data_IF_048070291528
#
_entry.id   IF_048070291528
#
_cell.length_a   1.000
_cell.length_b   1.000
_cell.length_c   1.000
_cell.angle_alpha   90.00
_cell.angle_beta   90.00
_cell.angle_gamma   90.00
#
_symmetry.space_group_name_H-M   'P 1'
#
loop_
_entity.id
_entity.type
_entity.pdbx_description
1 polymer ?
#
# COMPACT_ATOMS: atom_id res chain seq x y z
N UNK A 1 -15.19 5.84 4.18
CA UNK A 1 -14.05 6.15 2.67
C UNK A 1 -13.62 7.72 3.56
N UNK A 2 -12.20 7.55 4.72
CA UNK A 2 -11.83 8.48 4.57
C UNK A 2 -10.99 8.82 3.05
N UNK A 3 -11.21 10.58 2.40
CA UNK A 3 -10.01 10.94 1.62
C UNK A 3 -8.92 11.32 2.76
N UNK A 4 -7.90 11.12 2.95
CA UNK A 4 -6.50 11.89 3.55
C UNK A 4 -6.33 13.05 2.83
N UNK A 5 -5.88 13.75 2.90
CA UNK A 5 -5.24 14.78 2.26
C UNK A 5 -3.65 14.50 1.39
N UNK A 6 -3.90 15.01 0.40
CA UNK A 6 -2.58 14.56 -0.07
C UNK A 6 -1.29 14.46 -0.08
N UNK A 7 -1.22 15.75 1.21
CA UNK A 7 0.34 15.39 2.08
C UNK A 7 0.54 14.19 3.02
N UNK A 8 -0.82 13.39 3.48
CA UNK A 8 -0.73 12.29 4.38
C UNK A 8 -0.16 10.96 3.58
N UNK A 9 -0.33 11.21 2.66
CA UNK A 9 0.03 10.05 1.56
C UNK A 9 1.74 10.64 0.63
N UNK A 10 2.30 11.74 1.19
CA UNK A 10 3.55 12.09 0.65
C UNK A 10 4.58 11.47 1.00
N UNK A 11 5.09 10.34 0.78
CA UNK A 11 6.25 9.26 1.55
C UNK A 11 7.02 9.71 0.27
N UNK A 12 8.89 10.62 0.26
CA UNK A 12 9.57 10.84 0.05
C UNK A 12 10.12 8.86 -0.97
N UNK A 13 10.57 9.15 -1.95
CA UNK A 13 10.49 7.72 -2.99
C UNK A 13 9.55 6.77 -3.13
N UNK A 14 7.69 7.31 -3.26
CA UNK A 14 7.03 6.55 -3.25
C UNK A 14 6.05 7.61 -4.24
N UNK A 15 5.51 6.95 -5.74
CA UNK A 15 4.49 7.29 -6.06
C UNK A 15 3.12 6.99 -6.00
N UNK A 16 2.32 7.93 -6.25
CA UNK A 16 0.77 7.81 -5.55
C UNK A 16 0.36 6.69 -5.55
N UNK A 17 0.68 5.87 -7.21
CA UNK A 17 0.07 4.81 -7.62
C UNK A 17 0.62 3.87 -6.61
N UNK A 18 1.80 3.93 -6.13
CA UNK A 18 2.47 2.88 -5.59
C UNK A 18 1.86 2.75 -3.91
N UNK A 19 1.54 3.71 -3.32
CA UNK A 19 0.71 3.71 -2.04
C UNK A 19 -1.11 3.00 -2.51
N UNK A 20 -1.58 3.32 -3.06
CA UNK A 20 -2.84 2.63 -3.45
C UNK A 20 -3.10 1.40 -3.39
N UNK A 21 -1.14 1.29 -4.12
CA UNK A 21 -1.43 -0.51 -4.53
C UNK A 21 -1.52 -1.12 -3.29
N UNK A 22 -0.39 -0.56 -2.40
CA UNK A 22 0.15 -1.12 -1.40
C UNK A 22 -1.48 -1.36 -0.01
N UNK A 23 -1.88 0.15 -0.04
CA UNK A 23 -2.98 0.27 0.89
C UNK A 23 -4.60 -0.90 0.50
N UNK A 24 -3.94 -1.05 -1.18
CA UNK A 24 -5.54 -2.01 -1.47
C UNK A 24 -4.63 -3.65 -0.73
N UNK A 25 -3.79 -3.93 -0.81
CA UNK A 25 -2.74 -5.30 -0.77
C UNK A 25 -3.43 -5.39 0.78
N UNK A 26 -3.22 -4.55 1.74
CA UNK A 26 -3.37 -4.33 2.98
C UNK A 26 -5.04 -4.69 3.48
N UNK A 27 -5.83 -3.48 2.65
CA UNK A 27 -7.20 -3.94 2.89
C UNK A 27 -7.76 -5.54 2.38
N UNK A 28 -6.71 -6.32 1.56
CA UNK A 28 -7.29 -7.35 1.56
C UNK A 28 -7.00 -8.56 2.29
N UNK A 29 -5.35 -8.58 3.08
CA UNK A 29 -5.03 -9.17 4.28
C UNK A 29 -6.10 -8.64 5.52
N UNK A 30 -6.46 -7.84 6.10
CA UNK A 30 -7.13 -7.50 7.01
C UNK A 30 -8.25 -8.21 6.71
N UNK A 31 -8.99 -8.10 5.35
CA UNK A 31 -10.13 -9.06 5.52
C UNK A 31 -10.16 -10.69 5.45
N UNK A 32 -9.26 -10.71 4.34
CA UNK A 32 -8.36 -12.30 4.86
C UNK A 32 -8.29 -13.10 6.44
N UNK A 33 -7.60 -12.12 7.08
CA UNK A 33 -7.37 -12.26 8.93
C UNK A 33 -8.92 -12.27 9.09
N UNK A 34 -9.56 -11.38 9.39
CA UNK A 34 -10.55 -11.63 10.16
C UNK A 34 -11.70 -12.38 9.41
N UNK A 35 -11.84 -12.64 8.14
CA UNK A 35 -12.63 -14.04 7.43
C UNK A 35 -12.22 -15.45 8.37
N UNK A 36 -10.51 -15.81 8.11
CA UNK A 36 -9.80 -16.73 8.94
C UNK A 36 -10.34 -16.76 10.47
N UNK A 37 -10.27 -15.86 11.20
CA UNK A 37 -10.60 -15.66 12.61
C UNK A 37 -12.23 -15.69 12.70
N UNK A 38 -13.01 -15.74 12.07
CA UNK A 38 -14.14 -15.65 11.92
C UNK A 38 -15.10 -14.29 12.65
N UNK A 39 -13.75 -13.36 12.52
CA UNK A 39 -14.30 -12.13 13.18
C UNK A 39 -15.21 -10.92 12.29
N UNK A 40 -16.07 -10.50 12.88
CA UNK A 40 -17.36 -9.25 11.99
C UNK A 40 -16.35 -8.15 11.52
N UNK A 41 -15.76 -7.85 10.84
CA UNK A 41 -15.48 -6.61 10.67
C UNK A 41 -16.22 -5.30 10.55
N UNK A 42 -16.60 -4.31 11.52
CA UNK A 42 -17.51 -3.32 11.83
C UNK A 42 -16.94 -2.12 10.91
N UNK A 43 -15.28 -1.89 10.62
CA UNK A 43 -14.83 -0.86 10.06
C UNK A 43 -14.29 -1.58 8.64
N UNK A 44 -14.64 -0.83 7.26
CA UNK A 44 -14.28 -1.29 6.18
C UNK A 44 -12.84 -1.75 6.07
N UNK A 45 -12.50 -2.27 5.58
CA UNK A 45 -10.97 -3.28 5.25
C UNK A 45 -9.94 -2.36 5.01
N UNK A 46 -10.55 -1.09 4.10
CA UNK A 46 -9.86 -0.18 3.09
C UNK A 46 -9.89 1.14 4.00
N UNK A 47 -10.42 1.23 5.07
CA UNK A 47 -10.69 2.58 5.92
C UNK A 47 -9.20 2.47 6.83
N UNK A 48 -9.40 0.95 7.81
CA UNK A 48 -8.45 0.42 8.30
C UNK A 48 -6.61 0.36 7.69
N UNK A 49 -7.10 0.01 6.45
CA UNK A 49 -5.83 0.04 5.95
C UNK A 49 -5.04 1.00 5.58
N UNK A 50 -5.62 2.07 5.16
CA UNK A 50 -5.01 3.69 5.45
C UNK A 50 -5.10 4.27 6.72
N UNK A 51 -5.84 4.08 7.81
CA UNK A 51 -5.15 4.43 9.26
C UNK A 51 -4.12 3.99 9.14
N UNK A 52 -3.55 2.69 9.93
CA UNK A 52 -2.61 1.56 9.58
C UNK A 52 -1.09 2.22 8.60
N UNK A 53 -1.38 3.02 7.75
CA UNK A 53 -0.60 3.43 6.64
C UNK A 53 -0.24 5.13 7.18
N UNK A 54 -1.22 5.46 7.63
CA UNK A 54 -0.75 6.60 8.52
C UNK A 54 -0.22 6.74 9.90
N UNK A 55 -0.47 5.50 10.45
CA UNK A 55 -0.02 5.27 11.67
C UNK A 55 1.81 4.56 11.56
N UNK A 56 1.86 4.56 10.79
CA UNK A 56 3.19 3.75 9.81
C UNK A 56 3.60 2.63 10.74
N UNK A 57 2.48 1.91 10.90
CA UNK A 57 2.62 0.41 11.01
C UNK A 57 2.98 -0.52 10.14
N UNK A 58 3.38 -0.36 8.76
CA UNK A 58 3.94 -0.73 7.87
C UNK A 58 4.91 -0.10 7.00
N UNK A 59 5.46 -0.46 6.25
CA UNK A 59 6.69 -0.10 5.08
C UNK A 59 6.08 -0.18 3.90
N UNK A 60 6.21 0.30 2.87
CA UNK A 60 6.08 0.11 1.33
C UNK A 60 7.29 -0.41 1.16
N UNK A 61 7.41 -1.78 0.35
CA UNK A 61 9.09 -1.70 -0.10
C UNK A 61 8.62 -2.05 -1.40
N UNK A 62 8.80 -0.84 -2.72
CA UNK A 62 9.01 -1.09 -4.19
C UNK A 62 10.01 -1.93 -4.48
N UNK A 63 9.84 -2.86 -5.14
CA UNK A 63 10.87 -3.63 -5.97
C UNK A 63 11.44 -2.53 -6.88
N UNK A 64 13.07 -2.32 -6.83
CA UNK A 64 13.61 -1.91 -7.62
C UNK A 64 13.44 -2.77 -8.73
N UNK A 65 13.44 -2.11 -9.75
CA UNK A 65 13.38 -2.54 -11.33
C UNK A 65 15.27 -2.15 -10.77
N UNK A 66 16.02 -3.55 -11.79
CA UNK A 66 17.29 -3.77 -11.64
C UNK A 66 17.04 -3.16 -12.77
N UNK A 67 17.85 -1.84 -13.36
CA UNK A 67 17.92 -1.67 -15.00
C UNK A 67 19.07 -2.62 -15.44
N UNK A 68 18.48 -2.94 -16.00
CA UNK A 68 19.05 -4.50 -16.91
C UNK A 68 20.20 -3.59 -17.70
N UNK A 69 21.41 -3.82 -17.61
CA UNK A 69 22.22 -3.27 -18.13
C UNK A 69 22.68 -2.96 -19.49
N UNK A 70 21.69 -4.51 -19.96
CA UNK A 70 21.31 -4.77 -21.49
C UNK A 70 21.12 -3.74 -22.43
N UNK A 71 20.54 -2.75 -21.97
CA UNK A 71 20.11 -1.82 -23.10
C UNK A 71 20.45 -1.08 -23.77
N UNK A 72 22.23 -0.50 -23.58
CA UNK A 72 22.75 0.22 -23.77
C UNK A 72 23.52 -0.16 -25.18
N UNK A 73 23.04 -1.33 -26.42
CA UNK A 73 23.17 -0.61 -27.50
C UNK A 73 22.35 -0.92 -28.62
N UNK A 74 21.68 -0.17 -28.92
CA UNK A 74 21.18 0.45 -30.36
C UNK A 74 21.68 2.03 -30.76
N UNK A 75 22.86 2.03 -31.36
CA UNK A 75 23.29 2.71 -32.28
C UNK A 75 23.51 2.21 -33.63
#
# INVERSE_FOLDING_TARGET
MLRPSHEAFSTPNLSQYSIVVAVAKRAREIADEAEKAGDILIEKPVDLAVRDFIQHKYKIIVPTQEKNPDSFFHE
#
